data_IF_584636333507
#
_entry.id   IF_584636333507
#
_cell.length_a   1.000
_cell.length_b   1.000
_cell.length_c   1.000
_cell.angle_alpha   90.00
_cell.angle_beta   90.00
_cell.angle_gamma   90.00
#
_symmetry.space_group_name_H-M   'P 1'
#
loop_
_entity.id
_entity.type
_entity.pdbx_description
1 polymer ?
#
# COMPACT_ATOMS: atom_id res chain seq x y z
N UNK A 1 -35.17 -14.52 -39.85
CA UNK A 1 -34.76 -14.54 -38.48
C UNK A 1 -36.38 -14.39 -37.54
N UNK A 2 -36.46 -15.60 -36.61
CA UNK A 2 -37.66 -15.25 -35.76
C UNK A 2 -37.83 -14.15 -35.24
N UNK A 3 -38.63 -13.74 -34.29
CA UNK A 3 -39.03 -12.45 -33.86
C UNK A 3 -38.30 -13.49 -32.22
N UNK A 4 -38.20 -14.22 -32.26
CA UNK A 4 -37.81 -14.89 -30.75
C UNK A 4 -36.29 -14.80 -30.84
N UNK A 5 -35.61 -15.17 -31.90
CA UNK A 5 -34.18 -14.99 -32.05
C UNK A 5 -33.81 -13.22 -31.56
N UNK A 6 -34.40 -12.42 -32.43
CA UNK A 6 -34.05 -11.21 -32.03
C UNK A 6 -34.21 -10.55 -30.66
N UNK A 7 -35.11 -11.04 -29.75
CA UNK A 7 -35.03 -10.60 -28.57
C UNK A 7 -33.84 -11.54 -27.88
N UNK A 8 -34.04 -13.04 -28.01
CA UNK A 8 -32.63 -13.65 -27.38
C UNK A 8 -31.50 -12.71 -27.54
N UNK A 9 -31.00 -12.22 -28.47
CA UNK A 9 -29.80 -11.35 -29.01
C UNK A 9 -29.66 -10.13 -28.26
N UNK A 10 -31.02 -9.26 -28.36
CA UNK A 10 -30.97 -8.23 -27.22
C UNK A 10 -30.57 -8.39 -25.46
N UNK A 11 -31.50 -9.58 -25.43
CA UNK A 11 -30.86 -9.71 -23.98
C UNK A 11 -29.93 -10.12 -23.65
N UNK A 12 -29.00 -11.19 -24.57
CA UNK A 12 -27.99 -11.68 -24.18
C UNK A 12 -26.87 -10.09 -24.48
N UNK A 13 -26.71 -9.23 -25.41
CA UNK A 13 -26.62 -8.01 -25.46
C UNK A 13 -26.36 -7.10 -24.11
N UNK A 14 -27.79 -6.78 -23.78
CA UNK A 14 -27.67 -5.97 -23.02
C UNK A 14 -26.87 -6.79 -21.62
N UNK A 15 -27.21 -8.07 -21.41
CA UNK A 15 -26.98 -8.52 -20.31
C UNK A 15 -25.16 -8.92 -20.65
N UNK A 16 -24.38 -8.60 -21.67
CA UNK A 16 -23.02 -8.55 -22.11
C UNK A 16 -22.46 -7.08 -21.33
N UNK A 17 -23.20 -6.05 -21.95
CA UNK A 17 -22.68 -4.85 -21.90
C UNK A 17 -22.77 -4.61 -20.49
N UNK A 18 -23.96 -4.93 -19.43
CA UNK A 18 -24.11 -4.81 -18.17
C UNK A 18 -22.96 -5.17 -17.57
N UNK A 19 -21.92 -6.79 -17.33
CA UNK A 19 -21.30 -7.43 -17.12
C UNK A 19 -19.74 -6.53 -17.21
N UNK A 20 -19.56 -6.07 -18.71
CA UNK A 20 -18.46 -5.34 -18.84
C UNK A 20 -18.70 -3.85 -18.33
N UNK A 21 -19.80 -3.38 -18.14
CA UNK A 21 -19.53 -2.24 -17.20
C UNK A 21 -19.04 -2.17 -15.42
N UNK A 22 -19.60 -3.24 -15.28
CA UNK A 22 -19.81 -3.89 -13.67
C UNK A 22 -18.08 -3.79 -13.64
N UNK A 23 -17.26 -5.27 -14.66
CA UNK A 23 -16.08 -5.39 -14.81
C UNK A 23 -15.03 -4.27 -14.69
N UNK A 24 -15.77 -3.21 -15.59
CA UNK A 24 -14.65 -1.91 -16.07
C UNK A 24 -14.59 -1.24 -14.87
N UNK A 25 -15.97 -0.80 -13.98
CA UNK A 25 -16.16 0.01 -12.95
C UNK A 25 -14.84 -0.93 -11.66
N UNK A 26 -14.92 -1.76 -10.98
CA UNK A 26 -14.19 -2.80 -10.11
C UNK A 26 -13.05 -2.53 -10.48
N UNK A 27 -12.28 -2.61 -11.64
CA UNK A 27 -10.83 -2.46 -12.61
C UNK A 27 -10.32 -0.80 -12.26
N UNK A 28 -11.63 0.06 -12.56
CA UNK A 28 -11.02 1.38 -12.51
C UNK A 28 -11.18 1.50 -10.43
N UNK A 29 -11.88 1.02 -9.94
CA UNK A 29 -11.74 1.19 -8.60
C UNK A 29 -10.80 1.86 -7.91
N UNK A 30 -10.30 3.38 -7.15
CA UNK A 30 -8.86 3.64 -6.51
C UNK A 30 -9.12 2.71 -5.31
N UNK A 31 -7.72 2.56 -5.15
CA UNK A 31 -7.21 1.83 -3.37
C UNK A 31 -7.62 2.66 -2.47
N UNK A 32 -8.00 4.24 -2.42
CA UNK A 32 -8.04 5.18 -1.68
C UNK A 32 -9.28 4.75 -0.86
N UNK A 33 -10.26 3.61 -1.85
CA UNK A 33 -11.67 2.97 -1.17
C UNK A 33 -11.50 2.12 0.04
N UNK A 34 -10.21 1.91 -0.06
CA UNK A 34 -9.99 0.81 0.80
C UNK A 34 -9.39 1.65 2.27
N UNK A 35 -8.47 1.80 1.64
CA UNK A 35 -7.11 2.80 2.86
C UNK A 35 -6.25 3.97 2.03
N UNK A 36 -6.18 5.07 3.00
CA UNK A 36 -5.58 6.05 2.22
C UNK A 36 -4.10 6.15 2.87
N UNK A 37 -3.34 6.74 2.16
CA UNK A 37 -2.14 6.91 3.49
C UNK A 37 -1.46 8.67 2.97
N UNK A 38 -1.84 9.11 4.37
CA UNK A 38 -1.65 11.13 3.92
C UNK A 38 0.10 10.47 4.34
N UNK A 39 0.73 10.40 4.91
CA UNK A 39 1.68 10.92 5.32
C UNK A 39 2.93 10.06 5.88
N UNK A 40 4.35 9.41 5.14
CA UNK A 40 5.15 8.88 5.90
C UNK A 40 6.10 9.53 6.27
N UNK A 41 6.58 10.34 7.23
CA UNK A 41 7.70 10.78 7.84
C UNK A 41 8.65 10.00 9.15
N UNK A 42 10.03 10.07 8.75
CA UNK A 42 11.04 9.78 9.85
C UNK A 42 12.13 11.03 9.73
N UNK A 43 12.07 10.93 11.08
CA UNK A 43 13.10 11.98 11.93
C UNK A 43 14.46 11.67 11.53
N UNK A 44 15.34 12.65 11.88
CA UNK A 44 16.42 12.33 11.71
C UNK A 44 17.21 12.16 13.13
N UNK A 45 18.12 10.86 13.16
CA UNK A 45 18.57 10.52 14.09
C UNK A 45 20.06 10.37 14.16
N UNK A 46 20.35 10.20 15.41
CA UNK A 46 22.35 10.10 15.71
C UNK A 46 22.40 8.31 15.69
N UNK A 47 23.13 7.90 15.30
CA UNK A 47 23.24 6.62 15.19
C UNK A 47 23.75 6.12 16.77
N UNK A 48 23.18 4.48 16.82
CA UNK A 48 22.32 4.08 17.67
C UNK A 48 21.34 4.22 18.79
N UNK A 49 20.30 5.36 18.23
CA UNK A 49 19.45 5.82 18.50
C UNK A 49 18.27 5.11 17.52
N UNK A 50 17.06 4.84 18.34
CA UNK A 50 15.56 4.48 17.78
C UNK A 50 15.21 5.20 16.89
N UNK A 51 15.06 4.86 15.23
CA UNK A 51 14.59 5.57 14.30
C UNK A 51 13.42 5.45 14.62
N UNK A 52 12.55 6.46 14.51
CA UNK A 52 11.16 6.66 14.56
C UNK A 52 10.54 7.38 13.23
N UNK A 53 9.42 5.85 12.88
CA UNK A 53 8.71 6.35 11.68
C UNK A 53 7.31 6.75 11.68
N UNK A 54 7.04 7.85 11.25
CA UNK A 54 5.10 8.08 11.58
C UNK A 54 4.84 7.93 10.21
N UNK A 55 3.28 7.37 10.56
CA UNK A 55 2.71 6.48 8.85
C UNK A 55 1.37 7.39 9.56
N UNK A 56 0.97 8.17 8.77
CA UNK A 56 -0.54 8.49 9.06
C UNK A 56 -1.38 8.30 7.91
N UNK A 57 -2.18 7.45 8.40
CA UNK A 57 -3.24 6.34 7.35
C UNK A 57 -4.48 6.26 8.11
N UNK A 58 -5.50 6.28 6.76
CA UNK A 58 -7.05 6.09 7.46
C UNK A 58 -7.83 5.24 6.31
N UNK A 59 -8.10 4.14 7.36
CA UNK A 59 -8.70 3.02 7.15
C UNK A 59 -9.79 3.22 6.74
N UNK A 60 -10.78 2.81 5.40
CA UNK A 60 -12.17 3.44 5.22
C UNK A 60 -12.71 2.08 5.13
N UNK A 61 -12.48 1.12 5.24
CA UNK A 61 -13.46 -0.51 4.77
C UNK A 61 -12.38 -1.58 5.34
N UNK A 62 -12.88 -2.75 5.99
CA UNK A 62 -12.38 -3.97 6.03
C UNK A 62 -11.55 -4.42 5.12
N UNK A 63 -10.06 -4.70 5.20
CA UNK A 63 -9.67 -5.93 4.45
C UNK A 63 -8.56 -6.34 4.39
N UNK A 64 -7.87 -7.09 3.80
CA UNK A 64 -6.95 -8.25 4.15
C UNK A 64 -5.54 -7.73 3.12
N UNK A 65 -4.88 -7.72 3.58
CA UNK A 65 -3.25 -7.37 2.64
C UNK A 65 -2.33 -7.48 3.08
N UNK A 66 -1.47 -6.97 1.87
CA UNK A 66 0.12 -7.38 2.41
C UNK A 66 0.85 -5.91 2.59
N UNK A 67 1.67 -5.46 3.17
CA UNK A 67 2.10 -4.38 3.71
C UNK A 67 3.98 -4.78 3.57
N UNK A 68 4.50 -3.89 3.11
CA UNK A 68 5.97 -3.89 2.67
C UNK A 68 6.61 -2.73 3.15
N UNK A 69 7.97 -2.59 3.43
CA UNK A 69 8.79 -1.10 4.05
C UNK A 69 9.99 -1.83 3.53
N UNK A 70 10.77 -0.90 2.74
CA UNK A 70 12.16 -1.15 2.27
C UNK A 70 12.74 0.48 2.60
N UNK A 71 13.81 0.34 2.94
CA UNK A 71 14.81 1.14 3.51
C UNK A 71 16.00 1.61 2.54
N UNK A 72 16.16 2.71 1.86
CA UNK A 72 17.16 3.02 0.95
C UNK A 72 18.28 3.74 1.17
N UNK A 73 19.45 4.12 1.68
CA UNK A 73 20.66 4.55 1.82
C UNK A 73 20.61 5.30 0.51
N UNK A 74 20.54 6.54 -0.14
CA UNK A 74 21.05 7.82 -0.83
C UNK A 74 22.04 8.07 -0.98
N UNK A 75 22.83 7.32 -1.57
CA UNK A 75 24.81 7.85 -1.94
C UNK A 75 24.70 8.30 -3.47
N UNK A 76 25.04 9.23 -3.50
CA UNK A 76 25.23 10.09 -5.43
C UNK A 76 23.98 10.08 -6.05
N UNK A 77 22.90 10.35 -5.63
CA UNK A 77 21.74 10.11 -6.37
C UNK A 77 21.02 8.27 -6.73
N UNK A 78 22.04 7.37 -6.52
CA UNK A 78 21.63 6.73 -6.64
C UNK A 78 21.11 5.15 -5.42
N UNK A 79 20.09 5.29 -4.85
CA UNK A 79 19.39 4.51 -3.72
C UNK A 79 19.26 2.65 -3.61
N UNK A 80 20.62 1.88 -3.20
CA UNK A 80 19.91 0.72 -2.90
C UNK A 80 19.42 0.49 -1.54
N UNK A 81 18.40 -0.75 -1.28
CA UNK A 81 18.25 -1.38 -0.10
C UNK A 81 19.21 -1.64 0.74
N UNK A 82 18.77 -1.30 2.04
CA UNK A 82 19.81 -1.47 3.10
C UNK A 82 19.23 -2.90 4.34
N UNK A 83 17.62 -2.28 4.20
CA UNK A 83 16.45 -3.37 4.34
C UNK A 83 15.73 -3.39 4.21
N UNK A 84 14.58 -4.54 4.50
CA UNK A 84 13.01 -4.86 3.60
C UNK A 84 12.26 -5.87 4.32
N UNK A 85 11.26 -5.71 4.71
CA UNK A 85 10.23 -7.00 5.31
C UNK A 85 8.70 -6.45 4.78
N UNK A 86 7.98 -7.39 5.02
CA UNK A 86 6.66 -7.58 4.44
C UNK A 86 6.24 -8.64 5.49
N UNK A 87 4.85 -8.39 5.84
CA UNK A 87 4.25 -9.21 6.27
C UNK A 87 1.93 -9.11 6.01
N UNK A 88 1.41 -10.17 6.17
CA UNK A 88 0.08 -10.32 5.49
C UNK A 88 -0.33 -9.54 6.75
N UNK A 89 -1.56 -8.60 7.07
CA UNK A 89 -2.36 -8.70 8.14
C UNK A 89 -3.79 -8.11 7.89
N UNK A 90 -4.49 -8.11 8.56
CA UNK A 90 -6.57 -7.79 8.62
C UNK A 90 -6.35 -6.26 8.49
N UNK A 91 -6.97 -5.49 8.29
CA UNK A 91 -7.07 -4.03 8.84
C UNK A 91 -8.45 -3.42 8.72
N UNK A 92 -9.31 -3.14 9.91
CA UNK A 92 -10.62 -3.19 9.92
C UNK A 92 -10.77 -1.19 10.00
N UNK A 93 -11.85 -1.14 9.50
CA UNK A 93 -12.60 -0.05 9.07
C UNK A 93 -12.52 1.51 10.50
N UNK A 94 -11.80 2.21 10.59
CA UNK A 94 -11.13 2.88 12.00
C UNK A 94 -10.40 2.50 12.71
N UNK A 95 -10.10 1.52 12.48
CA UNK A 95 -9.13 0.94 13.51
C UNK A 95 -8.06 1.47 14.18
N UNK A 96 -7.80 2.40 15.52
CA UNK A 96 -7.08 3.26 15.60
C UNK A 96 -5.51 2.45 15.55
N UNK A 97 -4.72 2.49 14.73
CA UNK A 97 -3.43 2.24 14.67
C UNK A 97 -2.75 2.64 14.78
N UNK A 98 -1.54 2.56 15.76
CA UNK A 98 -0.23 3.17 16.55
C UNK A 98 0.18 4.10 15.08
N UNK A 99 0.49 5.52 14.90
CA UNK A 99 0.92 6.18 13.52
C UNK A 99 2.51 6.34 14.06
N UNK A 100 3.17 6.65 15.31
CA UNK A 100 4.26 6.53 15.22
C UNK A 100 5.49 4.81 16.51
N UNK A 101 6.07 4.18 15.37
CA UNK A 101 6.06 2.92 15.56
C UNK A 101 8.14 3.64 15.25
N UNK A 102 8.78 2.46 15.74
CA UNK A 102 10.38 2.87 15.63
C UNK A 102 10.79 1.74 13.86
N UNK A 103 11.36 2.17 13.42
CA UNK A 103 11.75 1.73 11.80
C UNK A 103 12.24 0.08 12.61
N UNK A 104 13.02 0.13 13.91
CA UNK A 104 13.33 -1.90 13.28
C UNK A 104 11.76 -2.65 13.77
N UNK A 105 11.05 -1.72 14.20
CA UNK A 105 9.58 -2.64 14.64
C UNK A 105 8.99 -2.93 12.69
N UNK A 106 9.17 -1.61 11.73
CA UNK A 106 8.66 -2.00 10.63
C UNK A 106 9.40 -3.01 9.69
N UNK A 107 10.78 -3.32 10.32
CA UNK A 107 11.99 -4.31 9.24
C UNK A 107 12.10 -5.31 10.16
N UNK A 108 11.38 -5.94 11.13
CA UNK A 108 11.71 -6.80 11.50
C UNK A 108 13.04 -6.98 12.60
N UNK A 109 13.76 -5.85 13.24
CA UNK A 109 15.24 -6.15 13.94
C UNK A 109 16.22 -5.92 12.77
N UNK A 110 16.09 -5.62 11.02
CA UNK A 110 16.45 -5.27 9.91
C UNK A 110 17.70 -4.47 10.06
N UNK A 111 16.88 -3.21 10.78
CA UNK A 111 17.43 -1.63 10.50
C UNK A 111 17.01 -1.12 12.12
N UNK A 112 17.37 -1.96 12.99
CA UNK A 112 18.07 -1.52 14.17
C UNK A 112 18.67 -0.59 14.71
N UNK A 113 19.93 -0.57 13.86
CA UNK A 113 20.89 0.43 13.53
C UNK A 113 21.17 0.52 12.48
N UNK A 114 21.54 1.87 11.69
CA UNK A 114 22.36 2.44 10.52
C UNK A 114 22.95 3.04 10.74
N UNK A 115 24.51 3.10 10.04
CA UNK A 115 24.78 3.77 9.75
C UNK A 115 24.85 5.10 9.29
N UNK A 116 25.76 6.07 9.78
CA UNK A 116 25.65 7.76 8.85
C UNK A 116 25.58 7.49 7.46
N UNK A 117 24.35 8.61 7.22
CA UNK A 117 24.00 8.54 5.82
C UNK A 117 22.66 9.07 5.81
N UNK A 118 22.36 9.00 4.30
CA UNK A 118 21.22 9.75 3.88
C UNK A 118 19.91 8.63 3.19
N UNK A 119 19.24 8.93 4.21
CA UNK A 119 18.20 7.25 3.57
C UNK A 119 16.52 7.81 4.17
N UNK A 120 16.03 6.97 2.73
CA UNK A 120 14.20 7.14 2.34
C UNK A 120 13.68 6.18 2.44
N UNK A 121 12.34 6.12 3.51
CA UNK A 121 11.80 5.05 3.70
C UNK A 121 10.57 4.78 2.17
N UNK A 122 10.64 3.50 1.32
CA UNK A 122 9.41 3.43 0.82
C UNK A 122 8.17 2.18 1.56
N UNK A 123 7.24 2.34 1.83
CA UNK A 123 5.97 1.73 1.73
C UNK A 123 5.34 1.20 0.82
N UNK A 124 4.46 0.06 1.08
CA UNK A 124 3.60 -0.61 0.07
C UNK A 124 2.39 -1.02 0.57
N UNK A 125 1.56 -0.74 0.47
CA UNK A 125 0.12 -1.60 1.00
C UNK A 125 -0.55 -2.12 -0.54
N UNK A 126 -0.12 -4.03 -0.60
CA UNK A 126 -1.49 -4.39 -1.31
C UNK A 126 -2.96 -5.00 -0.26
N UNK A 127 -3.77 -4.26 -0.74
CA UNK A 127 -5.19 -4.70 -0.43
C UNK A 127 -5.25 -6.19 -1.14
N UNK A 128 -5.63 -7.60 -0.88
CA UNK A 128 -6.38 -8.52 -1.28
C UNK A 128 -7.11 -8.34 -2.09
N UNK A 129 -7.40 -8.59 -3.05
CA UNK A 129 -8.87 -8.92 -4.26
C UNK A 129 -9.42 -9.70 -3.55
N UNK A 130 -10.95 -9.92 -3.04
CA UNK A 130 -12.15 -10.42 -2.72
C UNK A 130 -12.77 -11.24 -4.17
N UNK A 131 -12.43 -12.56 -4.67
CA UNK A 131 -13.33 -13.00 -5.76
C UNK A 131 -12.74 -12.01 -7.17
N UNK A 132 -14.07 -11.21 -7.62
CA UNK A 132 -13.69 -10.34 -8.82
C UNK A 132 -13.06 -9.15 -8.95
N UNK A 133 -12.93 -8.75 -7.50
CA UNK A 133 -12.15 -7.92 -7.01
C UNK A 133 -10.21 -7.89 -7.32
N UNK A 134 -10.05 -6.76 -8.22
CA UNK A 134 -8.78 -6.88 -8.59
C UNK A 134 -7.60 -6.48 -6.66
N UNK A 135 -6.70 -6.85 -6.88
CA UNK A 135 -5.66 -6.94 -5.78
C UNK A 135 -5.36 -5.15 -6.16
N UNK A 136 -5.05 -4.13 -5.62
CA UNK A 136 -4.62 -3.02 -5.29
C UNK A 136 -3.72 -2.44 -4.79
N UNK A 137 -2.45 -1.62 -5.24
CA UNK A 137 -1.54 -0.94 -4.27
C UNK A 137 -1.60 0.48 -4.15
N UNK A 138 -1.04 0.56 -2.85
CA UNK A 138 -0.81 1.81 -2.56
C UNK A 138 0.58 2.40 -2.11
N UNK A 139 1.37 2.97 -2.38
CA UNK A 139 2.04 3.19 -2.49
C UNK A 139 2.72 4.78 -1.63
N UNK A 140 3.40 4.41 -0.37
CA UNK A 140 3.77 6.02 0.06
C UNK A 140 5.61 5.74 0.19
N UNK A 141 6.14 7.14 0.09
CA UNK A 141 7.56 7.21 0.13
C UNK A 141 8.01 8.53 1.16
N UNK A 142 8.68 8.24 1.88
CA UNK A 142 8.94 9.04 3.18
C UNK A 142 9.86 10.41 2.91
N UNK A 143 9.78 11.30 3.96
CA UNK A 143 10.65 12.31 3.33
C UNK A 143 12.73 11.73 3.28
N UNK A 144 13.38 12.32 3.22
CA UNK A 144 14.98 12.18 3.28
C UNK A 144 15.25 12.51 4.78
N UNK A 145 15.35 11.41 5.27
CA UNK A 145 16.05 11.71 6.40
C UNK A 145 17.78 11.24 6.65
N UNK A 146 18.21 11.52 7.66
CA UNK A 146 19.72 11.60 8.29
C UNK A 146 19.69 10.67 9.17
N UNK A 147 20.89 10.05 9.46
CA UNK A 147 21.66 9.62 10.69
C UNK A 147 23.21 9.92 11.02
N UNK A 148 23.49 10.77 11.93
CA UNK A 148 24.57 11.20 12.04
C UNK A 148 24.93 10.98 13.32
#
# INVERSE_FOLDING_TARGET
MSPIDVLFGKIAFTISVLWISVLATVHLWPASWWMEVQSVHVKDTKVGEPILMHVQRDIHRDFSGTWGVSVRVMDAGKGYVVCSESAVSGYQKGADLPNTLTLSWWTNGQCNTLPVGVYIVQTVWQVHGNGILPAKTINATSNLFKVY
#
